data_IF_348114833993
#
_entry.id   IF_348114833993
#
_cell.length_a   1.000
_cell.length_b   1.000
_cell.length_c   1.000
_cell.angle_alpha   90.00
_cell.angle_beta   90.00
_cell.angle_gamma   90.00
#
_symmetry.space_group_name_H-M   'P 1'
#
loop_
_entity.id
_entity.type
_entity.pdbx_description
1 polymer ?
#
# COMPACT_ATOMS: atom_id res chain seq x y z
N UNK A 1 -19.55 -25.21 7.51
CA UNK A 1 -17.93 -24.39 7.77
C UNK A 1 -17.29 -24.14 6.20
N UNK A 2 -17.05 -24.97 6.04
CA UNK A 2 -15.93 -24.23 4.75
C UNK A 2 -16.49 -23.58 3.22
N UNK A 3 -17.60 -23.89 3.12
CA UNK A 3 -18.06 -23.01 2.24
C UNK A 3 -18.47 -21.23 2.60
N UNK A 4 -18.77 -21.16 4.08
CA UNK A 4 -18.47 -20.05 4.93
C UNK A 4 -17.28 -19.17 4.46
N UNK A 5 -16.54 -20.35 4.76
CA UNK A 5 -14.86 -19.42 4.75
C UNK A 5 -14.38 -19.17 3.60
N UNK A 6 -15.29 -20.09 2.55
CA UNK A 6 -14.39 -19.85 1.22
C UNK A 6 -15.29 -18.10 0.84
N UNK A 7 -16.67 -18.21 1.00
CA UNK A 7 -17.51 -16.91 0.59
C UNK A 7 -16.89 -15.50 1.64
N UNK A 8 -16.73 -15.88 2.50
CA UNK A 8 -15.38 -14.40 3.53
C UNK A 8 -14.57 -14.45 2.64
N UNK A 9 -13.58 -15.68 2.24
CA UNK A 9 -12.22 -15.60 1.78
C UNK A 9 -12.62 -14.45 0.57
N UNK A 10 -13.35 -15.29 -0.49
CA UNK A 10 -13.67 -14.03 -1.40
C UNK A 10 -14.08 -12.63 -1.05
N UNK A 11 -14.86 -12.29 -0.78
CA UNK A 11 -15.32 -11.33 -0.08
C UNK A 11 -14.55 -10.55 0.44
N UNK A 12 -13.28 -10.33 1.46
CA UNK A 12 -11.94 -10.30 1.86
C UNK A 12 -11.08 -10.22 0.92
N UNK A 13 -10.55 -10.46 0.37
CA UNK A 13 -10.24 -10.77 -0.92
C UNK A 13 -10.70 -9.30 -2.08
N UNK A 14 -11.66 -9.22 -2.22
CA UNK A 14 -12.14 -8.08 -2.86
C UNK A 14 -12.16 -6.68 -2.56
N UNK A 15 -12.42 -6.83 -1.20
CA UNK A 15 -12.31 -5.92 -0.32
C UNK A 15 -10.85 -5.06 -0.01
N UNK A 16 -9.95 -6.14 0.03
CA UNK A 16 -8.44 -6.48 0.51
C UNK A 16 -7.35 -5.64 -0.90
N UNK A 17 -7.57 -6.96 -1.42
CA UNK A 17 -6.88 -6.88 -3.28
C UNK A 17 -7.57 -5.64 -3.64
N UNK A 18 -8.47 -5.15 -4.12
CA UNK A 18 -8.69 -3.97 -4.47
C UNK A 18 -7.86 -2.61 -4.44
N UNK A 19 -8.01 -2.14 -2.90
CA UNK A 19 -7.80 -1.40 -2.31
C UNK A 19 -6.44 -1.98 -2.20
N UNK A 20 -5.52 -2.67 -2.28
CA UNK A 20 -4.25 -3.30 -2.49
C UNK A 20 -3.69 -2.77 -3.70
N UNK A 21 -4.30 -2.98 -5.31
CA UNK A 21 -4.11 -3.05 -6.40
C UNK A 21 -4.33 -1.38 -7.10
N UNK A 22 -4.91 -0.39 -6.12
CA UNK A 22 -5.19 0.50 -6.47
C UNK A 22 -4.55 1.81 -5.87
N UNK A 23 -3.66 1.36 -5.02
CA UNK A 23 -2.70 1.68 -4.06
C UNK A 23 -1.83 3.19 -4.40
N UNK A 24 -1.34 2.45 -5.85
CA UNK A 24 0.13 3.55 -6.61
C UNK A 24 -1.07 4.67 -7.21
N UNK A 25 -2.23 3.94 -7.81
CA UNK A 25 -3.11 5.58 -8.67
C UNK A 25 -3.21 6.34 -7.81
N UNK A 26 -3.66 5.86 -6.05
CA UNK A 26 -4.44 6.79 -5.23
C UNK A 26 -3.04 7.62 -4.90
N UNK A 27 -1.81 7.32 -4.34
CA UNK A 27 -0.74 7.93 -4.25
C UNK A 27 -0.19 8.96 -5.74
N UNK A 28 -0.30 8.61 -6.84
CA UNK A 28 -0.49 9.69 -7.99
C UNK A 28 -1.15 10.68 -7.57
N UNK A 29 -2.50 10.53 -7.79
CA UNK A 29 -3.23 11.17 -7.88
C UNK A 29 -3.02 12.42 -6.41
N UNK A 30 -2.64 11.95 -5.77
CA UNK A 30 -2.26 12.72 -4.80
C UNK A 30 -1.57 13.76 -4.80
N UNK A 31 -0.55 13.38 -5.60
CA UNK A 31 0.82 14.13 -5.72
C UNK A 31 0.09 15.54 -6.79
N UNK A 32 -1.04 15.26 -7.12
CA UNK A 32 -1.89 16.08 -7.90
C UNK A 32 -1.42 15.64 -9.77
N UNK A 33 -1.12 14.56 -9.80
CA UNK A 33 -0.57 13.64 -11.09
C UNK A 33 -1.89 13.12 -11.83
N UNK A 34 -2.59 13.02 -11.49
CA UNK A 34 -3.75 12.30 -11.75
C UNK A 34 -3.38 10.91 -12.69
N UNK A 35 -2.15 10.19 -12.20
CA UNK A 35 -1.66 9.06 -12.91
C UNK A 35 -0.79 9.12 -14.33
N UNK A 36 -0.66 10.74 -14.45
CA UNK A 36 0.40 11.05 -15.22
C UNK A 36 1.89 10.68 -14.77
N UNK A 37 2.84 10.04 -15.14
CA UNK A 37 4.26 9.30 -14.31
C UNK A 37 5.16 11.08 -14.76
N UNK A 38 4.87 11.81 -15.87
CA UNK A 38 5.63 12.77 -16.38
C UNK A 38 5.81 13.95 -15.53
N UNK A 39 4.20 13.98 -14.97
CA UNK A 39 3.82 15.20 -13.79
C UNK A 39 4.36 14.74 -12.56
N UNK A 40 4.41 13.32 -12.04
CA UNK A 40 4.70 13.22 -11.32
C UNK A 40 6.06 13.11 -11.01
N UNK A 41 7.22 13.27 -12.37
CA UNK A 41 8.48 13.44 -12.51
C UNK A 41 8.88 15.07 -12.57
N UNK A 42 7.74 15.83 -12.67
CA UNK A 42 8.04 17.38 -12.49
C UNK A 42 7.87 17.63 -10.96
N UNK A 43 6.95 16.79 -10.41
CA UNK A 43 6.93 17.43 -8.67
C UNK A 43 8.18 17.02 -8.04
N UNK A 44 8.37 15.69 -8.33
CA UNK A 44 9.92 15.19 -7.99
C UNK A 44 11.20 16.27 -8.29
N UNK A 45 11.13 16.83 -9.21
CA UNK A 45 11.82 17.82 -10.09
C UNK A 45 12.30 18.65 -8.62
N UNK A 46 10.65 19.33 -8.82
CA UNK A 46 10.73 20.36 -7.90
C UNK A 46 11.05 20.29 -6.63
N UNK A 47 10.67 18.99 -5.90
CA UNK A 47 11.06 19.10 -4.75
C UNK A 47 12.57 19.37 -4.48
N UNK A 48 13.54 18.43 -5.64
CA UNK A 48 14.93 18.49 -5.71
C UNK A 48 15.52 19.45 -5.80
N UNK A 49 14.69 20.78 -6.60
CA UNK A 49 15.38 22.32 -6.75
C UNK A 49 15.22 22.48 -5.55
N UNK A 50 13.89 22.30 -4.54
CA UNK A 50 13.29 23.04 -3.14
C UNK A 50 14.96 22.44 -2.09
N UNK A 51 15.41 21.23 -2.04
CA UNK A 51 16.11 21.01 -1.18
C UNK A 51 17.66 21.68 -1.70
N UNK A 52 17.75 21.41 -3.04
CA UNK A 52 19.05 22.47 -3.09
C UNK A 52 19.17 23.40 -2.72
N UNK A 53 17.84 24.35 -2.84
CA UNK A 53 17.96 26.20 -2.54
C UNK A 53 17.76 25.79 -0.98
N UNK A 54 17.52 25.34 0.09
CA UNK A 54 17.33 25.17 1.05
C UNK A 54 18.52 24.70 1.67
N UNK A 55 19.18 23.63 1.18
CA UNK A 55 20.53 23.35 1.68
C UNK A 55 21.44 24.65 1.18
N UNK A 56 21.41 25.39 0.22
CA UNK A 56 21.87 26.88 -0.35
C UNK A 56 21.86 27.21 1.04
N UNK A 57 20.96 27.60 1.51
CA UNK A 57 20.42 28.94 2.73
C UNK A 57 20.89 28.21 3.78
N UNK A 58 20.96 26.81 4.48
CA UNK A 58 22.12 26.46 5.20
C UNK A 58 23.21 26.82 5.51
N UNK A 59 23.61 26.30 4.09
CA UNK A 59 25.37 26.78 3.66
C UNK A 59 25.61 28.16 4.20
N UNK A 60 24.91 28.72 4.00
CA UNK A 60 24.75 30.64 4.21
C UNK A 60 24.88 31.00 5.47
N UNK A 61 24.45 30.03 6.46
CA UNK A 61 24.39 30.03 8.13
C UNK A 61 22.60 30.79 8.38
N UNK A 62 22.18 30.38 7.40
CA UNK A 62 20.49 30.76 7.91
C UNK A 62 19.93 29.79 8.27
N UNK A 63 19.08 30.30 9.49
CA UNK A 63 18.35 28.79 10.07
C UNK A 63 16.98 29.05 9.41
N UNK A 64 16.73 28.18 8.16
CA UNK A 64 15.42 27.85 7.36
C UNK A 64 14.53 28.04 8.12
N UNK A 65 14.52 27.20 9.57
CA UNK A 65 13.49 27.09 10.43
C UNK A 65 12.72 28.13 10.96
N UNK A 66 13.54 29.18 11.15
CA UNK A 66 13.52 30.09 12.00
C UNK A 66 13.07 31.89 11.08
N UNK A 67 12.92 31.26 9.68
CA UNK A 67 12.61 32.52 8.79
C UNK A 67 11.54 32.62 8.27
N UNK A 68 11.28 33.86 8.96
CA UNK A 68 9.71 34.18 8.35
C UNK A 68 9.45 34.74 6.48
N UNK A 69 10.08 33.96 5.81
CA UNK A 69 10.58 34.19 4.57
C UNK A 69 9.44 33.51 3.71
N UNK A 70 8.24 34.09 2.95
CA UNK A 70 7.15 33.27 2.76
C UNK A 70 7.77 32.03 1.37
N UNK A 71 8.99 32.00 0.57
CA UNK A 71 9.03 31.43 -0.25
C UNK A 71 10.20 30.20 0.34
N UNK A 72 10.43 30.22 1.24
CA UNK A 72 11.16 29.19 2.43
C UNK A 72 9.90 28.21 2.79
N UNK A 73 9.16 28.98 3.13
CA UNK A 73 8.63 28.08 3.82
C UNK A 73 7.59 27.42 2.72
N UNK A 74 6.85 27.80 1.49
CA UNK A 74 6.73 27.05 0.49
C UNK A 74 7.52 25.70 0.23
N UNK A 75 9.06 26.20 0.07
CA UNK A 75 9.70 25.18 -0.31
C UNK A 75 9.52 23.90 0.72
N UNK A 76 10.00 24.29 1.70
CA UNK A 76 9.41 23.46 3.06
C UNK A 76 8.05 22.69 3.63
N UNK A 77 7.34 23.18 2.91
CA UNK A 77 5.90 22.72 2.84
C UNK A 77 5.58 21.62 1.66
N UNK A 78 6.55 22.12 1.02
CA UNK A 78 6.49 21.07 -0.62
C UNK A 78 7.40 19.91 -0.67
N UNK A 79 8.19 20.27 0.14
CA UNK A 79 9.53 19.08 0.66
C UNK A 79 8.57 17.96 1.61
N UNK A 80 8.04 18.68 2.62
CA UNK A 80 7.42 18.10 3.61
C UNK A 80 5.95 17.34 3.03
N UNK A 81 4.99 17.96 2.21
CA UNK A 81 4.19 17.19 1.48
C UNK A 81 4.56 16.42 0.43
N UNK A 82 5.22 15.88 -0.03
CA UNK A 82 5.51 15.04 -0.89
C UNK A 82 6.43 13.77 -0.31
N UNK A 83 5.98 12.34 -0.47
CA UNK A 83 6.11 11.53 0.36
C UNK A 83 7.97 10.88 -0.76
N UNK A 84 8.77 10.18 -0.42
CA UNK A 84 9.69 10.03 -0.93
C UNK A 84 9.50 9.08 -2.23
N UNK A 85 10.44 9.38 -3.00
CA UNK A 85 9.88 8.42 -4.52
C UNK A 85 10.15 7.04 -4.33
N UNK A 86 10.82 6.44 -3.21
CA UNK A 86 11.04 5.11 -2.93
C UNK A 86 9.97 4.64 -2.31
N UNK A 87 9.18 5.18 -1.48
CA UNK A 87 8.24 5.18 -0.62
C UNK A 87 6.72 4.57 -1.59
N UNK A 88 6.80 5.95 -2.64
CA UNK A 88 5.79 5.60 -3.38
C UNK A 88 5.87 4.70 -4.33
N UNK A 89 6.82 4.15 -5.48
CA UNK A 89 7.26 3.05 -5.93
C UNK A 89 7.09 1.75 -5.62
N UNK A 90 8.27 1.98 -4.11
CA UNK A 90 7.96 0.38 -3.88
C UNK A 90 6.37 0.09 -3.10
N UNK A 91 5.90 1.05 -2.30
CA UNK A 91 4.49 0.52 -1.72
C UNK A 91 2.99 0.46 -3.09
N UNK A 92 3.61 1.25 -4.16
CA UNK A 92 2.39 0.76 -5.40
C UNK A 92 3.20 -0.77 -5.86
N UNK A 93 4.39 -1.13 -5.89
CA UNK A 93 4.66 -2.06 -6.77
C UNK A 93 4.27 -3.90 -5.72
N UNK A 94 4.65 -3.24 -4.33
CA UNK A 94 3.99 -4.65 -3.75
C UNK A 94 2.79 -4.37 -3.63
N UNK A 95 1.99 -3.39 -3.15
CA UNK A 95 0.21 -3.61 -3.79
C UNK A 95 -0.16 -4.43 -4.69
N UNK A 96 0.49 -4.05 -5.92
CA UNK A 96 0.07 -4.64 -7.25
C UNK A 96 0.06 -5.94 -7.07
N UNK A 97 1.82 -6.81 -6.58
CA UNK A 97 2.08 -8.28 -6.10
C UNK A 97 1.12 -8.47 -5.70
N UNK A 98 1.14 -8.12 -4.43
CA UNK A 98 0.09 -9.09 -3.20
C UNK A 98 -1.42 -8.75 -3.64
N UNK A 99 -1.64 -8.24 -4.56
CA UNK A 99 -3.02 -8.23 -5.07
C UNK A 99 -3.26 -9.83 -6.00
N UNK A 100 -2.03 -9.96 -6.94
CA UNK A 100 -1.80 -11.03 -7.51
C UNK A 100 -1.58 -12.36 -6.85
N UNK A 101 -0.84 -11.94 -5.72
CA UNK A 101 -0.78 -13.30 -4.62
C UNK A 101 -1.67 -13.78 -3.93
N UNK A 102 -2.81 -12.93 -3.26
CA UNK A 102 -3.97 -12.65 -2.87
C UNK A 102 -4.83 -13.77 -3.78
N UNK A 103 -4.83 -13.26 -5.11
CA UNK A 103 -5.92 -14.02 -6.40
C UNK A 103 -5.34 -15.35 -6.26
N UNK A 104 -4.31 -15.76 -6.46
CA UNK A 104 -3.80 -16.80 -6.43
C UNK A 104 -3.81 -17.68 -5.08
N UNK A 105 -3.63 -17.15 -4.36
CA UNK A 105 -3.83 -17.75 -2.60
C UNK A 105 -5.77 -18.19 -3.25
N UNK A 106 -6.19 -17.17 -3.12
CA UNK A 106 -7.76 -17.81 -3.54
C UNK A 106 -8.07 -18.70 -4.38
N UNK A 107 -7.28 -18.88 -5.70
CA UNK A 107 -7.29 -20.01 -6.62
C UNK A 107 -6.87 -21.60 -5.88
N UNK A 108 -5.89 -21.38 -4.86
CA UNK A 108 -5.07 -22.85 -4.62
C UNK A 108 -5.90 -23.61 -3.75
N UNK A 109 -6.64 -22.02 -2.56
CA UNK A 109 -7.78 -22.46 -1.78
C UNK A 109 -8.88 -23.62 -2.70
N UNK A 110 -9.45 -23.34 -3.46
CA UNK A 110 -10.39 -24.26 -3.82
C UNK A 110 -9.91 -24.70 -4.29
N UNK A 111 -8.89 -25.23 -5.13
CA UNK A 111 -8.14 -26.18 -5.75
C UNK A 111 -7.56 -27.43 -4.24
N UNK A 112 -7.72 -27.01 -3.83
CA UNK A 112 -7.40 -27.71 -2.11
C UNK A 112 -6.00 -28.08 -1.81
N UNK A 113 -5.08 -27.59 -2.63
CA UNK A 113 -3.58 -27.80 -2.67
C UNK A 113 -3.09 -27.30 -1.58
N UNK A 114 -2.17 -27.88 -0.64
CA UNK A 114 -1.00 -27.75 0.52
C UNK A 114 -0.49 -26.54 0.02
N UNK A 115 -0.08 -26.00 -0.95
CA UNK A 115 0.55 -24.56 -0.96
C UNK A 115 -0.26 -23.14 -0.85
N UNK A 116 -1.52 -23.53 -0.19
CA UNK A 116 -2.53 -22.83 0.24
C UNK A 116 -2.17 -21.92 1.67
N UNK A 117 -1.09 -22.91 3.20
CA UNK A 117 -0.75 -22.81 3.89
C UNK A 117 0.42 -21.68 3.33
N UNK A 118 1.37 -21.70 3.34
CA UNK A 118 2.88 -20.86 3.09
C UNK A 118 2.39 -19.53 2.61
N UNK A 119 1.44 -20.03 1.29
CA UNK A 119 1.10 -18.67 0.71
C UNK A 119 -0.23 -17.67 1.84
N UNK A 120 -0.58 -18.55 2.46
CA UNK A 120 -1.73 -17.12 3.15
C UNK A 120 -0.36 -16.97 4.21
N UNK A 121 0.46 -17.44 4.80
CA UNK A 121 1.14 -16.52 5.68
C UNK A 121 2.20 -15.45 4.92
N UNK A 122 2.76 -15.78 3.81
CA UNK A 122 3.09 -15.05 3.32
C UNK A 122 2.70 -13.83 2.73
N UNK A 123 1.00 -13.51 1.96
CA UNK A 123 0.04 -13.10 2.27
C UNK A 123 0.04 -11.85 3.04
N UNK A 124 -0.13 -12.83 4.50
CA UNK A 124 -0.61 -11.87 5.54
C UNK A 124 1.17 -10.85 6.43
N UNK A 125 1.91 -11.54 6.05
CA UNK A 125 3.14 -10.51 6.05
C UNK A 125 3.64 -9.64 5.26
N UNK A 126 3.55 -10.11 3.81
CA UNK A 126 3.61 -9.08 3.11
C UNK A 126 2.13 -7.93 3.16
N UNK A 127 0.83 -8.40 3.59
CA UNK A 127 0.15 -7.15 3.86
C UNK A 127 0.64 -6.20 4.55
N UNK A 128 1.25 -6.62 6.21
CA UNK A 128 1.68 -5.99 6.80
C UNK A 128 2.91 -4.57 6.50
N UNK A 129 3.92 -5.74 5.79
CA UNK A 129 5.20 -4.81 5.10
C UNK A 129 4.34 -3.96 4.25
N UNK A 130 3.58 -4.01 3.69
CA UNK A 130 2.77 -2.95 2.30
C UNK A 130 1.99 -1.67 3.25
N UNK A 131 1.88 -2.20 4.08
CA UNK A 131 1.04 -1.03 5.28
C UNK A 131 2.04 -0.45 6.25
N UNK A 132 3.30 -0.97 6.44
CA UNK A 132 4.22 0.02 7.12
C UNK A 132 5.00 0.50 6.03
N UNK A 133 5.48 0.28 5.01
CA UNK A 133 6.44 1.16 3.79
C UNK A 133 4.97 2.38 3.15
N UNK A 134 4.06 2.66 3.46
CA UNK A 134 2.51 3.50 2.48
C UNK A 134 3.05 4.46 3.22
N UNK A 135 3.28 5.64 2.46
CA UNK A 135 3.12 6.84 3.50
C UNK A 135 2.12 7.34 4.11
N UNK A 136 2.11 8.20 5.05
CA UNK A 136 0.76 8.97 5.50
C UNK A 136 1.29 10.10 4.82
N UNK A 137 0.05 10.77 3.76
CA UNK A 137 -0.53 11.89 3.33
C UNK A 137 -1.25 12.62 4.02
N UNK A 138 -1.04 13.54 4.31
CA UNK A 138 -2.21 14.61 5.03
C UNK A 138 -3.25 15.05 3.56
N UNK A 139 -4.95 15.28 4.03
CA UNK A 139 -5.28 15.98 2.94
C UNK A 139 -4.63 17.37 2.25
N UNK A 140 -4.16 17.62 1.22
CA UNK A 140 -3.94 17.91 0.58
C UNK A 140 -4.86 18.63 -0.28
N UNK A 141 -5.01 19.52 -0.89
CA UNK A 141 -5.58 20.68 -2.18
C UNK A 141 -6.40 19.24 -2.89
N UNK A 142 -5.53 17.92 -2.93
CA UNK A 142 -5.96 17.04 -4.32
C UNK A 142 -6.89 15.76 -3.38
N UNK A 143 -8.22 15.47 -4.13
CA UNK A 143 -9.46 14.92 -3.58
C UNK A 143 -8.56 12.95 -3.43
N UNK A 144 -9.02 12.62 -2.52
CA UNK A 144 -9.17 11.02 -2.10
C UNK A 144 -9.01 10.38 -0.76
N UNK A 145 -9.03 9.24 -0.39
CA UNK A 145 -8.42 8.62 0.88
C UNK A 145 -7.08 8.64 1.19
N UNK A 146 -6.76 8.12 2.45
CA UNK A 146 -5.29 8.34 2.61
C UNK A 146 -4.78 7.25 2.28
N UNK A 147 -3.56 7.12 1.62
CA UNK A 147 -2.69 6.36 1.14
C UNK A 147 -2.54 4.97 2.21
N UNK A 148 -2.10 5.38 3.60
CA UNK A 148 -1.84 4.95 4.69
C UNK A 148 -2.95 4.05 5.23
N UNK A 149 -4.60 4.96 4.97
CA UNK A 149 -5.95 3.91 5.54
C UNK A 149 -6.34 3.45 4.43
N UNK A 150 -5.98 3.60 3.15
CA UNK A 150 -5.94 2.24 2.29
C UNK A 150 -5.10 1.12 2.06
N UNK A 151 -4.32 0.89 2.34
CA UNK A 151 -3.20 0.29 3.04
C UNK A 151 -3.71 -0.54 4.58
N UNK A 152 -3.76 -0.09 5.08
CA UNK A 152 -4.74 -0.44 6.37
C UNK A 152 -6.07 -1.48 5.99
N UNK A 153 -6.82 -0.77 5.36
CA UNK A 153 -8.10 -1.54 4.57
C UNK A 153 -7.96 -2.34 4.09
N UNK A 154 -6.56 -2.56 2.91
CA UNK A 154 -5.91 -3.54 2.55
C UNK A 154 -5.41 -4.71 2.91
N UNK A 155 -5.07 -4.14 4.12
CA UNK A 155 -4.02 -5.30 5.45
C UNK A 155 -5.02 -5.70 6.33
N UNK A 156 -5.81 -5.04 6.75
CA UNK A 156 -7.28 -6.21 7.30
C UNK A 156 -7.94 -7.00 6.35
N UNK A 157 -8.34 -6.44 5.13
CA UNK A 157 -9.01 -7.72 4.14
C UNK A 157 -7.99 -8.57 3.74
N UNK A 158 -6.76 -8.48 3.24
CA UNK A 158 -5.94 -9.29 2.91
C UNK A 158 -5.62 -10.42 3.65
N UNK A 159 -5.28 -9.62 5.58
CA UNK A 159 -5.08 -11.01 6.78
C UNK A 159 -6.51 -11.72 6.84
N UNK A 160 -7.55 -11.41 6.79
CA UNK A 160 -9.00 -12.16 6.92
C UNK A 160 -8.94 -13.29 5.40
N UNK A 161 -8.71 -12.46 4.91
CA UNK A 161 -8.63 -13.33 3.55
C UNK A 161 -7.87 -14.78 3.55
N UNK A 162 -6.44 -14.14 4.01
CA UNK A 162 -5.61 -15.20 4.28
C UNK A 162 -5.93 -16.51 5.74
N UNK A 163 -5.94 -15.90 6.36
CA UNK A 163 -6.87 -16.15 7.39
C UNK A 163 -8.11 -17.55 7.16
N UNK A 164 -8.98 -17.14 6.13
CA UNK A 164 -10.11 -17.90 5.48
C UNK A 164 -8.93 -18.33 4.94
N UNK A 165 -8.64 -18.71 4.08
CA UNK A 165 -7.89 -19.52 3.04
C UNK A 165 -7.69 -20.89 3.74
N UNK A 166 -6.97 -20.35 5.00
CA UNK A 166 -5.78 -21.24 5.76
C UNK A 166 -6.80 -22.43 6.58
N UNK A 167 -8.01 -21.62 7.25
CA UNK A 167 -9.09 -22.42 7.71
C UNK A 167 -10.01 -23.45 6.76
N UNK A 168 -9.92 -23.06 5.76
CA UNK A 168 -10.65 -23.57 4.31
C UNK A 168 -10.07 -24.82 4.15
N UNK A 169 -8.30 -24.50 3.71
CA UNK A 169 -7.90 -26.13 3.78
C UNK A 169 -8.01 -26.96 5.08
N UNK A 170 -7.41 -26.48 6.23
CA UNK A 170 -7.53 -27.37 8.00
C UNK A 170 -8.70 -27.87 7.19
N UNK A 171 -9.99 -27.31 7.44
CA UNK A 171 -11.42 -28.04 7.40
C UNK A 171 -11.48 -28.85 6.53
N UNK A 172 -10.90 -28.66 5.24
CA UNK A 172 -10.73 -29.67 4.03
C UNK A 172 -9.89 -31.42 4.74
N UNK A 173 -8.55 -30.69 5.16
CA UNK A 173 -8.22 -32.23 5.81
C UNK A 173 -8.25 -33.00 6.95
N UNK A 174 -8.85 -32.12 7.84
CA UNK A 174 -10.18 -32.95 8.61
C UNK A 174 -11.30 -33.48 8.41
N UNK A 175 -11.71 -33.16 7.16
CA UNK A 175 -13.22 -34.11 6.71
C UNK A 175 -12.80 -35.38 5.90
N UNK A 176 -11.40 -34.87 4.97
CA UNK A 176 -10.91 -35.97 4.54
C UNK A 176 -10.02 -37.25 5.40
N UNK A 177 -9.46 -36.99 6.63
CA UNK A 177 -8.99 -37.72 7.58
C UNK A 177 -10.24 -38.79 8.55
N UNK A 178 -11.82 -38.26 8.43
CA UNK A 178 -12.93 -38.64 8.85
C UNK A 178 -13.56 -39.41 8.05
N UNK A 179 -13.04 -39.75 7.15
CA UNK A 179 -14.23 -40.33 5.77
C UNK A 179 -13.07 -41.42 5.30
N UNK A 180 -11.74 -41.41 6.00
CA UNK A 180 -10.84 -42.93 5.54
C UNK A 180 -10.76 -43.81 6.73
#
# INVERSE_FOLDING_TARGET
>A
MRALSLTFMVLAFLVGGFCAGILFKNIDNRMGSDGDPKKTDEVYQLVENAKKQVETFKKQGIDVTKVDDPQIQEYLELIESVPPRWQVDYAGNTGIVLAALALVMVVVAFIKKALVTPLSILVALLSIVLWYITPYMEEGTFSGANPKTIALIACIGLMVCAACAFMSYKLHLKKSQVTV
#
